data_IF_418490106761
#
_entry.id   IF_418490106761
#
_cell.length_a   1.000
_cell.length_b   1.000
_cell.length_c   1.000
_cell.angle_alpha   90.00
_cell.angle_beta   90.00
_cell.angle_gamma   90.00
#
_symmetry.space_group_name_H-M   'P 1'
#
loop_
_entity.id
_entity.type
_entity.pdbx_description
1 polymer ?
#
# COMPACT_ATOMS: atom_id res chain seq x y z
N UNK A 1 24.29 -6.56 -37.68
CA UNK A 1 23.23 -6.19 -37.44
C UNK A 1 22.10 -7.18 -36.16
N UNK A 2 21.91 -7.90 -36.67
CA UNK A 2 20.57 -8.91 -36.29
C UNK A 2 21.47 -9.15 -34.89
N UNK A 3 22.68 -9.90 -34.42
CA UNK A 3 23.24 -9.91 -33.22
C UNK A 3 23.53 -8.69 -32.49
N UNK A 4 23.62 -7.47 -32.69
CA UNK A 4 23.47 -6.68 -32.47
C UNK A 4 22.59 -6.18 -31.90
N UNK A 5 21.34 -6.44 -32.66
CA UNK A 5 19.90 -6.05 -32.15
C UNK A 5 19.79 -7.11 -30.79
N UNK A 6 19.82 -8.30 -31.08
CA UNK A 6 19.84 -9.29 -29.70
C UNK A 6 20.55 -8.55 -28.50
N UNK A 7 21.45 -8.41 -28.37
CA UNK A 7 22.29 -8.07 -27.50
C UNK A 7 21.50 -6.84 -26.79
N UNK A 8 20.79 -6.12 -27.78
CA UNK A 8 20.46 -4.61 -27.19
C UNK A 8 19.00 -4.82 -26.50
N UNK A 9 18.31 -5.81 -26.93
CA UNK A 9 17.13 -6.48 -26.28
C UNK A 9 17.36 -7.26 -25.06
N UNK A 10 18.26 -8.16 -25.31
CA UNK A 10 18.22 -8.75 -23.85
C UNK A 10 18.78 -7.84 -22.84
N UNK A 11 19.54 -6.67 -22.76
CA UNK A 11 20.13 -5.85 -22.09
C UNK A 11 18.97 -5.25 -21.57
N UNK A 12 17.67 -5.11 -22.48
CA UNK A 12 16.98 -3.71 -22.21
C UNK A 12 15.84 -4.63 -21.39
N UNK A 13 15.36 -6.31 -21.63
CA UNK A 13 14.88 -7.31 -20.87
C UNK A 13 15.47 -7.03 -19.57
N UNK A 14 16.72 -7.14 -19.41
CA UNK A 14 17.35 -6.84 -17.83
C UNK A 14 16.91 -5.98 -16.92
N UNK A 15 16.77 -5.04 -17.93
CA UNK A 15 16.97 -3.41 -17.46
C UNK A 15 15.39 -3.18 -16.41
N UNK A 16 13.97 -3.73 -17.45
CA UNK A 16 13.16 -3.36 -17.48
C UNK A 16 12.89 -4.82 -16.42
N UNK A 17 13.26 -5.79 -15.97
CA UNK A 17 12.88 -6.90 -14.57
C UNK A 17 13.42 -6.95 -13.75
N UNK A 18 14.68 -5.93 -13.61
CA UNK A 18 15.31 -5.57 -12.24
C UNK A 18 15.23 -4.51 -11.92
N UNK A 19 15.47 -3.19 -12.62
CA UNK A 19 15.38 -1.90 -12.06
C UNK A 19 14.41 -1.27 -11.73
N UNK A 20 13.39 -1.34 -13.23
CA UNK A 20 12.30 -0.85 -13.13
C UNK A 20 11.16 -0.72 -12.32
N UNK A 21 11.05 -2.23 -11.63
CA UNK A 21 10.32 -2.08 -10.26
C UNK A 21 10.71 -1.52 -9.08
N UNK A 22 12.25 -2.03 -8.83
CA UNK A 22 13.44 -1.32 -7.90
C UNK A 22 13.07 0.22 -7.56
N UNK A 23 12.78 1.07 -8.80
CA UNK A 23 12.90 2.32 -9.36
C UNK A 23 11.56 2.80 -8.55
N UNK A 24 10.68 2.41 -9.19
CA UNK A 24 9.51 2.49 -8.92
C UNK A 24 9.09 2.06 -7.28
N UNK A 25 9.40 1.38 -6.38
CA UNK A 25 9.50 1.15 -4.92
C UNK A 25 10.13 1.75 -4.66
N UNK A 26 11.46 2.37 -4.74
CA UNK A 26 12.21 3.85 -4.04
C UNK A 26 11.06 5.00 -4.44
N UNK A 27 10.68 5.36 -5.69
CA UNK A 27 10.18 6.56 -5.94
C UNK A 27 8.48 6.43 -5.09
N UNK A 28 8.09 5.75 -4.96
CA UNK A 28 6.83 5.23 -3.68
C UNK A 28 7.18 5.43 -2.36
N UNK A 29 8.34 4.99 -2.00
CA UNK A 29 8.50 4.73 -0.27
C UNK A 29 9.22 6.41 -0.23
N UNK A 30 9.74 7.06 -1.20
CA UNK A 30 10.58 8.64 -0.78
C UNK A 30 8.96 9.62 -0.70
N UNK A 31 7.50 9.16 -1.81
CA UNK A 31 6.77 9.96 -1.49
C UNK A 31 5.89 9.74 -0.48
N UNK A 32 6.06 8.40 -0.33
CA UNK A 32 5.64 8.07 0.83
C UNK A 32 6.34 8.30 2.17
N UNK A 33 6.87 8.37 2.69
CA UNK A 33 8.23 9.25 3.56
C UNK A 33 7.62 10.44 3.76
N UNK A 34 8.00 11.42 2.55
CA UNK A 34 7.61 12.97 2.73
C UNK A 34 6.01 13.53 3.00
N UNK A 35 5.02 12.38 2.30
CA UNK A 35 3.69 12.97 2.68
C UNK A 35 3.81 12.66 4.31
N UNK A 36 4.81 11.33 4.87
CA UNK A 36 4.07 11.20 6.25
C UNK A 36 5.40 12.08 7.04
N UNK A 37 5.87 12.78 6.24
CA UNK A 37 6.35 14.05 7.50
C UNK A 37 5.99 15.60 7.76
N UNK A 38 5.28 15.67 6.09
CA UNK A 38 4.71 17.02 5.98
C UNK A 38 3.33 16.83 6.80
N UNK A 39 2.82 16.00 6.79
CA UNK A 39 1.33 16.12 7.95
C UNK A 39 1.20 15.63 9.07
N UNK A 40 0.77 16.48 10.26
CA UNK A 40 0.93 16.36 11.60
C UNK A 40 -0.23 15.13 11.70
N UNK A 41 -1.24 14.62 10.70
CA UNK A 41 -1.92 13.67 11.09
C UNK A 41 -1.48 12.29 10.65
N UNK A 42 -0.10 12.51 10.54
CA UNK A 42 0.59 11.03 9.91
C UNK A 42 1.16 9.79 10.76
N UNK A 43 1.06 10.10 12.43
CA UNK A 43 0.95 9.01 13.01
C UNK A 43 0.17 7.90 12.82
N UNK A 44 -0.60 7.84 11.79
CA UNK A 44 -1.78 6.72 12.40
C UNK A 44 -1.32 5.86 10.62
N UNK A 45 -0.81 4.54 10.66
CA UNK A 45 -0.95 4.45 9.29
C UNK A 45 -2.43 3.72 8.72
N UNK A 46 -2.65 4.38 7.44
CA UNK A 46 -4.02 4.25 6.89
C UNK A 46 -3.46 3.75 5.50
N UNK A 47 -4.03 2.90 5.31
CA UNK A 47 -4.63 1.65 4.06
C UNK A 47 -5.81 2.52 3.36
N UNK A 48 -6.43 2.60 2.15
CA UNK A 48 -7.20 2.53 1.24
C UNK A 48 -7.25 1.26 0.44
N UNK A 49 -8.71 0.53 0.53
CA UNK A 49 -8.36 -0.58 -0.92
C UNK A 49 -9.51 -0.84 -1.07
N UNK A 50 -9.71 -0.71 -2.37
CA UNK A 50 -11.11 -0.50 -3.23
C UNK A 50 -11.52 -2.09 -3.31
N UNK A 51 -13.21 -1.86 -3.31
CA UNK A 51 -13.96 -2.92 -2.63
C UNK A 51 -14.78 -3.58 -4.06
N UNK A 52 -14.65 -4.64 -4.52
CA UNK A 52 -15.65 -5.34 -5.56
C UNK A 52 -16.80 -4.22 -5.41
N UNK A 53 -17.93 -4.20 -6.33
CA UNK A 53 -18.88 -3.30 -6.63
C UNK A 53 -18.67 -1.73 -6.42
N UNK A 54 -17.47 -1.15 -6.54
CA UNK A 54 -17.16 0.07 -6.52
C UNK A 54 -16.84 1.14 -5.17
N UNK A 55 -17.18 0.27 -4.58
CA UNK A 55 -16.76 1.04 -2.63
C UNK A 55 -15.02 1.24 -2.56
N UNK A 56 -15.06 1.31 -1.25
CA UNK A 56 -13.77 1.62 -0.62
C UNK A 56 -13.94 1.42 0.79
N UNK A 57 -12.55 0.68 1.48
CA UNK A 57 -12.58 0.53 2.52
C UNK A 57 -10.98 1.31 2.64
N UNK A 58 -11.04 2.47 4.32
CA UNK A 58 -10.44 2.95 4.81
C UNK A 58 -9.90 2.41 6.30
N UNK A 59 -8.86 1.90 6.33
CA UNK A 59 -8.25 1.36 7.63
C UNK A 59 -7.28 2.47 8.08
N UNK A 60 -7.28 2.40 9.03
CA UNK A 60 -6.64 3.94 9.97
C UNK A 60 -6.02 3.06 11.48
N UNK A 61 -4.76 2.45 11.30
CA UNK A 61 -4.70 2.02 12.85
C UNK A 61 -3.46 3.04 13.38
N UNK A 62 -3.18 3.45 14.65
CA UNK A 62 -2.12 4.12 15.65
C UNK A 62 -1.12 3.90 15.50
N UNK A 63 -1.13 2.70 15.17
CA UNK A 63 0.65 1.88 15.12
C UNK A 63 0.93 0.37 14.53
N UNK A 64 1.99 -0.22 14.98
CA UNK A 64 2.27 -1.31 14.81
C UNK A 64 3.17 -1.93 15.61
N UNK A 65 2.85 -2.90 16.33
CA UNK A 65 3.50 -3.88 16.95
C UNK A 65 4.13 -4.76 16.10
N UNK A 66 5.75 -4.81 15.72
CA UNK A 66 6.07 -5.11 15.36
C UNK A 66 6.58 -6.41 15.71
N UNK A 67 6.64 -6.62 16.66
CA UNK A 67 6.97 -7.87 17.59
C UNK A 67 5.74 -9.36 17.20
N UNK A 68 4.58 -8.69 17.34
CA UNK A 68 3.37 -9.27 16.90
C UNK A 68 2.89 -9.13 15.92
N UNK A 69 3.36 -8.42 14.97
CA UNK A 69 2.69 -8.04 13.69
C UNK A 69 1.08 -7.68 13.81
N UNK A 70 0.73 -6.86 15.18
CA UNK A 70 -0.67 -6.55 14.91
C UNK A 70 -0.53 -5.17 15.18
N UNK A 71 -1.48 -4.39 14.72
CA UNK A 71 -1.82 -3.17 14.28
C UNK A 71 -2.51 -2.25 15.87
N UNK A 72 -2.38 -1.42 16.03
CA UNK A 72 -2.86 -0.46 17.49
C UNK A 72 -3.90 0.28 17.34
N UNK A 73 -4.77 0.55 18.18
CA UNK A 73 -6.10 1.56 17.99
C UNK A 73 -6.31 1.77 16.44
N UNK A 74 -7.30 0.52 15.78
CA UNK A 74 -7.33 0.54 14.74
C UNK A 74 -8.78 1.16 14.44
N UNK A 75 -9.14 1.51 13.18
CA UNK A 75 -10.49 1.88 12.48
C UNK A 75 -10.64 1.61 11.25
N UNK A 76 -11.89 0.92 10.78
CA UNK A 76 -12.27 0.71 9.63
C UNK A 76 -13.45 1.44 9.41
N UNK A 77 -13.45 1.91 8.12
CA UNK A 77 -14.63 2.57 7.64
C UNK A 77 -14.85 2.05 6.41
N UNK A 78 -16.11 1.72 6.05
CA UNK A 78 -16.41 1.23 4.70
C UNK A 78 -17.13 2.15 4.08
N UNK A 79 -16.84 2.26 2.74
CA UNK A 79 -18.14 2.91 1.84
C UNK A 79 -18.34 2.47 0.82
N UNK A 80 -19.63 3.14 0.24
CA UNK A 80 -20.65 2.37 -1.01
C UNK A 80 -20.05 3.02 -2.02
N UNK A 81 -20.49 2.16 -3.27
CA UNK A 81 -20.13 3.14 -4.66
C UNK A 81 -21.30 4.37 -4.63
N UNK A 82 -21.38 5.19 -3.80
CA UNK A 82 -21.69 6.10 -3.50
C UNK A 82 -21.30 7.31 -2.73
N UNK A 83 -20.13 6.54 -2.29
CA UNK A 83 -19.31 7.44 -1.41
C UNK A 83 -19.83 7.14 0.22
N UNK A 84 -20.60 6.64 0.47
CA UNK A 84 -21.26 7.12 1.67
C UNK A 84 -21.00 5.90 2.48
N UNK A 85 -20.61 6.06 4.12
CA UNK A 85 -19.94 5.59 4.42
C UNK A 85 -21.32 4.27 5.40
N UNK A 86 -20.71 3.29 4.96
CA UNK A 86 -21.98 1.71 5.47
C UNK A 86 -21.60 0.95 6.62
N UNK A 87 -20.49 1.04 6.76
CA UNK A 87 -20.16 0.77 8.13
C UNK A 87 -18.36 1.32 9.19
N UNK A 88 -18.86 1.10 10.06
CA UNK A 88 -17.45 1.72 11.15
C UNK A 88 -17.17 0.83 11.89
N UNK A 89 -15.85 0.24 11.80
CA UNK A 89 -15.09 -1.00 12.81
C UNK A 89 -14.32 -0.02 13.49
N UNK A 90 -14.27 0.02 15.27
CA UNK A 90 -13.37 0.33 15.93
C UNK A 90 -12.66 -0.77 16.89
N UNK A 91 -11.21 -1.04 16.92
CA UNK A 91 -10.99 -1.83 17.66
C UNK A 91 -9.04 -1.72 18.12
N UNK A 92 -8.79 -1.90 19.34
CA UNK A 92 -7.75 -1.46 19.73
C UNK A 92 -6.37 -2.43 19.84
N UNK A 93 -6.59 -3.78 18.85
CA UNK A 93 -5.79 -4.33 18.22
C UNK A 93 -6.27 -5.13 16.75
N UNK A 94 -5.46 -5.36 15.88
CA UNK A 94 -5.87 -6.08 14.83
C UNK A 94 -4.65 -6.90 14.26
N UNK A 95 -5.18 -8.03 13.85
CA UNK A 95 -4.38 -8.93 13.57
C UNK A 95 -4.53 -9.30 11.99
N UNK A 96 -3.50 -9.63 10.98
CA UNK A 96 -3.85 -10.00 9.88
C UNK A 96 -3.58 -11.77 10.00
N UNK A 97 -4.55 -12.13 8.92
CA UNK A 97 -5.25 -13.99 9.26
C UNK A 97 -5.04 -13.83 7.64
N UNK A 98 -4.40 -14.99 7.25
CA UNK A 98 -4.37 -15.18 5.79
C UNK A 98 -5.74 -16.20 5.54
N UNK A 99 -6.39 -15.45 4.19
CA UNK A 99 -7.78 -16.44 4.01
C UNK A 99 -7.30 -17.93 3.64
N UNK A 100 -7.55 -19.12 4.04
CA UNK A 100 -7.13 -20.46 4.19
C UNK A 100 -8.10 -20.78 2.63
#
# INVERSE_FOLDING_TARGET
LLIVGIVVSVVSLAIQELFVPFANDKAAYVRQQAIEHVSPASSNLQAVTPLPGGGKQITIAGGLDVATQTLLGVTVIRYDAAQKPVDFVVADRARYVAPT
#
